data_IF_853647043874
#
_entry.id   IF_853647043874
#
_cell.length_a   1.000
_cell.length_b   1.000
_cell.length_c   1.000
_cell.angle_alpha   90.00
_cell.angle_beta   90.00
_cell.angle_gamma   90.00
#
_symmetry.space_group_name_H-M   'P 1'
#
loop_
_entity.id
_entity.type
_entity.pdbx_description
1 polymer ?
#
# COMPACT_ATOMS: atom_id res chain seq x y z
N UNK A 1 6.33 -18.98 3.70
CA UNK A 1 7.44 -19.22 2.66
C UNK A 1 7.84 -20.34 3.41
N UNK A 2 7.69 -21.72 2.72
CA UNK A 2 9.01 -22.77 3.35
C UNK A 2 10.46 -22.62 1.96
N UNK A 3 11.09 -22.18 2.87
CA UNK A 3 12.64 -22.58 2.38
C UNK A 3 12.86 -23.78 2.01
N UNK A 4 13.43 -24.29 1.31
CA UNK A 4 14.41 -25.73 0.88
C UNK A 4 16.04 -24.41 0.50
N UNK A 5 17.50 -25.11 0.97
CA UNK A 5 18.23 -24.65 0.46
C UNK A 5 19.07 -25.96 0.17
N UNK A 6 20.30 -25.60 -1.16
CA UNK A 6 21.26 -26.24 -1.02
C UNK A 6 22.64 -25.19 -1.67
N UNK A 7 23.93 -25.84 -0.82
CA UNK A 7 25.29 -24.87 -1.79
C UNK A 7 25.80 -25.98 -2.68
N UNK A 8 26.58 -24.93 -2.78
CA UNK A 8 27.64 -25.28 -4.12
C UNK A 8 28.65 -24.73 -3.98
N UNK A 9 29.52 -25.21 -3.50
CA UNK A 9 31.37 -24.97 -2.89
C UNK A 9 32.29 -25.04 -4.10
N UNK A 10 32.11 -25.00 -5.60
CA UNK A 10 32.61 -25.70 -6.36
C UNK A 10 33.93 -24.00 -6.72
N UNK A 11 34.90 -24.04 -6.93
CA UNK A 11 35.98 -23.11 -7.12
C UNK A 11 35.41 -22.63 -8.62
N UNK A 12 34.70 -23.46 -9.56
CA UNK A 12 34.05 -23.11 -10.83
C UNK A 12 32.77 -23.92 -10.77
N UNK A 13 31.54 -23.21 -10.97
CA UNK A 13 30.08 -23.08 -10.96
C UNK A 13 29.63 -24.14 -12.27
N UNK A 14 29.98 -25.15 -12.50
CA UNK A 14 29.31 -26.12 -13.45
C UNK A 14 27.75 -26.17 -13.98
N UNK A 15 27.42 -26.18 -14.92
CA UNK A 15 26.34 -25.88 -15.34
C UNK A 15 25.57 -27.57 -14.80
N UNK A 16 26.01 -28.47 -15.01
CA UNK A 16 25.32 -29.81 -14.77
C UNK A 16 25.56 -29.88 -12.74
N UNK A 17 26.52 -29.38 -12.09
CA UNK A 17 26.37 -29.65 -11.05
C UNK A 17 25.20 -28.59 -10.64
N UNK A 18 25.09 -27.22 -11.08
CA UNK A 18 23.39 -26.43 -11.00
C UNK A 18 22.24 -26.59 -11.38
N UNK A 19 22.23 -27.93 -12.39
CA UNK A 19 21.14 -28.48 -13.08
C UNK A 19 20.37 -29.72 -11.96
N UNK A 20 21.51 -30.55 -11.51
CA UNK A 20 21.80 -31.61 -10.63
C UNK A 20 21.18 -30.73 -9.44
N UNK A 21 21.45 -30.09 -9.07
CA UNK A 21 21.29 -29.15 -7.35
C UNK A 21 20.17 -28.75 -7.87
N UNK A 22 19.71 -27.80 -8.60
CA UNK A 22 18.06 -27.23 -9.32
C UNK A 22 17.34 -28.98 -9.40
N UNK A 23 17.41 -29.83 -10.26
CA UNK A 23 16.46 -31.12 -9.92
C UNK A 23 16.21 -31.55 -8.40
N UNK A 24 17.30 -31.71 -7.65
CA UNK A 24 17.11 -31.75 -5.98
C UNK A 24 16.17 -31.12 -5.68
N UNK A 25 15.97 -29.97 -5.35
CA UNK A 25 14.95 -28.61 -5.09
C UNK A 25 13.45 -28.64 -5.32
N UNK A 26 13.69 -29.29 -7.00
CA UNK A 26 12.22 -29.56 -7.15
C UNK A 26 11.82 -30.99 -6.99
N UNK A 27 12.47 -31.85 -6.65
CA UNK A 27 11.86 -33.12 -5.91
C UNK A 27 11.57 -32.79 -4.92
N UNK A 28 12.40 -31.85 -3.58
CA UNK A 28 11.69 -31.68 -2.39
C UNK A 28 10.71 -30.64 -2.68
N UNK A 29 10.07 -30.14 -4.06
CA UNK A 29 8.68 -29.10 -4.10
C UNK A 29 8.91 -27.51 -3.84
N UNK A 30 10.06 -27.03 -4.80
CA UNK A 30 10.47 -26.13 -5.03
C UNK A 30 9.80 -25.74 -6.35
N UNK A 31 9.03 -24.48 -6.16
CA UNK A 31 8.90 -24.12 -7.87
C UNK A 31 8.87 -22.66 -8.08
N UNK A 32 9.81 -22.30 -7.26
CA UNK A 32 10.89 -20.58 -7.43
C UNK A 32 12.56 -21.02 -7.25
N UNK A 33 13.12 -20.85 -8.13
CA UNK A 33 14.92 -20.87 -7.36
C UNK A 33 15.01 -18.97 -7.22
N UNK A 34 16.22 -19.49 -6.24
CA UNK A 34 16.63 -18.26 -5.87
C UNK A 34 17.91 -18.29 -6.03
N UNK A 35 18.99 -17.58 -6.53
CA UNK A 35 19.89 -17.62 -6.44
C UNK A 35 20.33 -16.38 -5.62
N UNK A 36 21.77 -16.52 -4.86
CA UNK A 36 22.64 -15.91 -3.95
C UNK A 36 23.58 -16.28 -3.37
N UNK A 37 24.53 -15.42 -3.68
CA UNK A 37 26.03 -15.51 -3.55
C UNK A 37 26.71 -14.26 -2.75
N UNK A 38 27.60 -14.82 -1.65
CA UNK A 38 28.46 -13.39 -1.24
C UNK A 38 29.14 -12.95 -1.99
N UNK A 39 28.88 -11.98 -1.87
CA UNK A 39 29.61 -10.75 -3.00
C UNK A 39 28.86 -10.72 -4.19
N UNK A 40 28.01 -11.76 -4.53
CA UNK A 40 27.18 -11.56 -5.93
C UNK A 40 26.90 -9.88 -6.21
N UNK A 41 26.82 -9.40 -5.55
CA UNK A 41 26.91 -7.89 -5.57
C UNK A 41 28.04 -7.45 -6.55
N UNK A 42 29.49 -7.73 -6.47
CA UNK A 42 30.29 -7.37 -7.46
C UNK A 42 30.65 -7.76 -8.60
N UNK A 43 30.17 -9.30 -8.67
CA UNK A 43 30.44 -10.15 -9.90
C UNK A 43 28.88 -11.36 -10.12
N UNK A 44 27.47 -10.50 -10.50
CA UNK A 44 26.86 -11.32 -10.96
C UNK A 44 26.85 -12.25 -11.76
N UNK A 45 27.43 -13.10 -12.22
CA UNK A 45 27.89 -14.10 -13.28
C UNK A 45 27.33 -15.17 -12.61
N UNK A 46 27.33 -15.48 -11.67
CA UNK A 46 27.35 -16.84 -10.89
C UNK A 46 25.61 -16.86 -10.95
N UNK A 47 25.29 -15.73 -10.13
CA UNK A 47 23.43 -15.43 -9.64
C UNK A 47 22.90 -15.86 -11.04
N UNK A 48 23.22 -15.19 -11.72
CA UNK A 48 22.41 -14.80 -13.21
C UNK A 48 22.53 -15.92 -13.94
N UNK A 49 23.82 -16.83 -14.15
CA UNK A 49 23.54 -18.03 -14.52
C UNK A 49 22.79 -19.02 -14.31
N UNK A 50 23.15 -18.75 -12.95
CA UNK A 50 21.97 -19.80 -12.27
C UNK A 50 20.63 -19.61 -12.25
N UNK A 51 19.97 -18.33 -12.52
CA UNK A 51 18.40 -18.50 -12.79
C UNK A 51 18.72 -18.62 -14.23
N UNK A 52 19.39 -18.71 -15.36
CA UNK A 52 19.15 -18.85 -16.78
C UNK A 52 18.72 -20.30 -17.12
N UNK A 53 19.68 -20.81 -16.65
CA UNK A 53 19.85 -22.66 -16.41
C UNK A 53 18.32 -23.22 -15.35
N UNK A 54 17.98 -22.12 -14.43
CA UNK A 54 16.69 -22.63 -14.05
C UNK A 54 15.44 -22.34 -14.80
N UNK A 55 15.06 -20.78 -15.90
CA UNK A 55 14.39 -20.90 -17.14
C UNK A 55 14.78 -21.95 -18.18
N UNK A 56 15.25 -21.71 -18.28
CA UNK A 56 15.59 -22.74 -19.38
C UNK A 56 15.37 -24.54 -19.46
N UNK A 57 14.97 -24.56 -17.87
CA UNK A 57 14.21 -25.64 -17.39
C UNK A 57 13.00 -25.68 -17.24
N UNK A 58 12.14 -24.65 -17.29
CA UNK A 58 10.88 -24.09 -17.38
C UNK A 58 10.73 -23.37 -16.18
N UNK A 59 11.68 -23.29 -14.87
CA UNK A 59 11.01 -22.79 -14.01
C UNK A 59 11.55 -21.06 -13.89
N UNK A 60 10.45 -20.67 -12.76
CA UNK A 60 10.75 -19.66 -12.56
C UNK A 60 11.92 -18.98 -11.42
N UNK A 61 12.48 -17.69 -11.76
CA UNK A 61 14.01 -17.57 -11.02
C UNK A 61 14.03 -15.87 -10.74
N UNK A 62 15.22 -16.04 -9.52
CA UNK A 62 15.17 -14.72 -8.87
C UNK A 62 16.60 -14.64 -8.96
N UNK A 63 17.60 -14.18 -9.05
CA UNK A 63 18.94 -13.52 -8.88
C UNK A 63 18.81 -12.45 -7.84
N UNK A 64 19.49 -12.56 -6.60
CA UNK A 64 19.05 -12.21 -5.47
C UNK A 64 20.23 -10.17 -5.42
N UNK A 65 20.86 -10.52 -6.49
CA UNK A 65 21.99 -8.91 -6.87
C UNK A 65 21.42 -8.56 -7.83
N UNK A 66 20.06 -8.81 -8.64
CA UNK A 66 18.79 -8.35 -9.72
C UNK A 66 18.10 -7.20 -9.07
N UNK A 67 17.41 -7.72 -7.69
CA UNK A 67 16.68 -7.35 -6.23
C UNK A 67 17.55 -5.78 -5.80
N UNK A 68 18.83 -5.51 -5.34
CA UNK A 68 19.66 -4.96 -4.76
C UNK A 68 21.05 -5.71 -4.88
N UNK A 69 21.48 -4.01 -5.03
CA UNK A 69 23.33 -4.18 -4.99
C UNK A 69 23.87 -4.11 -4.03
N UNK A 70 23.10 -3.82 -2.38
CA UNK A 70 23.54 -4.15 -1.16
C UNK A 70 24.15 -5.10 -0.57
N UNK A 71 25.40 -5.17 0.24
CA UNK A 71 25.70 -6.23 0.79
C UNK A 71 25.15 -6.66 2.08
N UNK A 72 25.58 -7.89 2.67
CA UNK A 72 24.86 -8.64 3.25
C UNK A 72 23.91 -9.67 2.66
N UNK A 73 24.62 -10.72 2.65
CA UNK A 73 24.15 -12.00 2.03
C UNK A 73 22.66 -12.15 2.68
N UNK A 74 22.25 -12.45 3.89
CA UNK A 74 21.30 -13.01 4.69
C UNK A 74 20.24 -11.65 4.23
N UNK A 75 20.19 -10.61 4.49
CA UNK A 75 19.04 -9.43 3.88
C UNK A 75 18.66 -9.53 2.14
N UNK A 76 20.16 -9.80 1.41
CA UNK A 76 19.92 -10.01 0.42
C UNK A 76 18.92 -11.23 0.15
N UNK A 77 19.41 -12.64 0.31
CA UNK A 77 18.54 -13.84 0.33
C UNK A 77 17.36 -13.41 0.75
N UNK A 78 17.46 -12.74 1.70
CA UNK A 78 15.97 -12.65 2.34
C UNK A 78 15.06 -11.95 1.32
N UNK A 79 15.42 -10.72 0.93
CA UNK A 79 14.48 -9.94 -0.05
C UNK A 79 14.22 -10.51 -1.43
N UNK A 80 15.49 -11.36 -1.68
CA UNK A 80 14.79 -12.35 -3.02
C UNK A 80 14.07 -13.33 -2.94
N UNK A 81 14.04 -14.10 -1.83
CA UNK A 81 12.71 -15.56 -1.64
C UNK A 81 11.69 -14.54 -1.60
N UNK A 82 11.54 -12.93 -1.08
CA UNK A 82 9.87 -12.52 -0.57
C UNK A 82 9.55 -12.57 -2.31
N UNK A 83 10.81 -12.04 -3.54
CA UNK A 83 10.53 -11.21 -4.52
C UNK A 83 9.65 -13.20 -4.81
N UNK A 84 10.59 -14.32 -4.82
CA UNK A 84 10.57 -15.28 -5.58
C UNK A 84 9.25 -15.94 -4.76
N UNK A 85 8.54 -15.45 -3.98
CA UNK A 85 7.40 -16.42 -3.10
C UNK A 85 6.49 -15.67 -3.98
N UNK A 86 6.20 -14.44 -4.45
CA UNK A 86 4.93 -13.62 -5.31
C UNK A 86 4.72 -13.71 -6.76
N UNK A 87 6.03 -13.97 -7.48
CA UNK A 87 6.70 -14.25 -8.80
C UNK A 87 5.57 -14.55 -9.11
N UNK A 88 5.32 -15.92 -9.12
CA UNK A 88 4.08 -16.68 -9.85
C UNK A 88 3.16 -16.55 -9.76
N UNK A 89 2.21 -15.68 -8.52
CA UNK A 89 0.81 -14.87 -8.55
C UNK A 89 1.41 -13.77 -9.39
N UNK A 90 2.17 -12.88 -9.07
CA UNK A 90 2.08 -11.74 -9.77
C UNK A 90 2.04 -11.65 -11.48
N UNK A 91 2.95 -12.73 -11.75
CA UNK A 91 3.22 -12.91 -13.21
C UNK A 91 1.61 -13.16 -13.71
N UNK A 92 0.82 -14.39 -13.42
CA UNK A 92 -0.54 -14.59 -13.76
C UNK A 92 -1.15 -13.47 -13.44
N UNK A 93 -0.92 -12.41 -12.73
CA UNK A 93 -2.26 -10.91 -12.76
C UNK A 93 -1.70 -10.16 -13.78
N UNK A 94 -0.11 -10.18 -13.83
CA UNK A 94 0.33 -9.25 -14.90
C UNK A 94 -0.05 -9.76 -16.65
N UNK A 95 -0.01 -10.73 -16.48
CA UNK A 95 -0.27 -11.45 -18.18
C UNK A 95 -1.96 -11.13 -17.79
N UNK A 96 -2.67 -11.37 -17.39
CA UNK A 96 -4.43 -11.30 -17.53
C UNK A 96 -4.83 -9.68 -17.63
N UNK A 97 -3.87 -9.23 -16.81
CA UNK A 97 -4.40 -7.80 -16.75
C UNK A 97 -3.74 -7.31 -18.23
N UNK A 98 -2.61 -7.09 -18.67
CA UNK A 98 -2.19 -6.76 -19.86
C UNK A 98 -2.88 -7.31 -21.03
N UNK A 99 -3.70 -8.38 -21.09
CA UNK A 99 -4.24 -9.07 -21.79
C UNK A 99 -5.40 -8.39 -22.20
N UNK A 100 -6.06 -8.19 -21.16
CA UNK A 100 -7.52 -7.50 -20.41
C UNK A 100 -7.48 -5.92 -21.41
N UNK A 101 -6.86 -5.25 -20.98
CA UNK A 101 -6.12 -3.75 -21.56
C UNK A 101 -6.07 -3.78 -22.45
N UNK A 102 -4.76 -4.57 -23.42
CA UNK A 102 -4.89 -5.08 -25.36
C UNK A 102 -6.30 -5.44 -25.90
N UNK A 103 -6.66 -6.03 -24.90
CA UNK A 103 -8.07 -6.45 -25.66
C UNK A 103 -9.37 -5.40 -25.70
N UNK A 104 -8.93 -4.53 -24.99
CA UNK A 104 -9.86 -2.99 -24.82
C UNK A 104 -9.47 -1.82 -25.73
N UNK A 105 -8.19 -2.34 -26.33
CA UNK A 105 -7.82 -1.46 -27.67
C UNK A 105 -6.91 -0.68 -27.17
N UNK A 106 -6.48 -0.69 -25.81
CA UNK A 106 -5.46 0.23 -25.26
C UNK A 106 -4.32 -0.16 -25.95
N UNK A 107 -3.10 0.48 -26.58
CA UNK A 107 -1.86 0.17 -26.99
C UNK A 107 -0.31 0.54 -26.53
N UNK A 108 -0.83 1.85 -25.85
CA UNK A 108 0.25 2.11 -24.36
C UNK A 108 0.87 1.29 -23.41
N UNK A 109 1.74 1.29 -23.31
CA UNK A 109 2.55 1.24 -22.34
C UNK A 109 2.08 0.65 -20.59
N UNK A 110 1.46 -0.41 -19.99
CA UNK A 110 1.05 -0.43 -18.49
C UNK A 110 2.01 -0.07 -17.68
N UNK A 111 1.61 1.17 -16.86
CA UNK A 111 2.43 1.68 -15.53
C UNK A 111 2.31 0.93 -14.72
N UNK A 112 3.27 0.53 -13.76
CA UNK A 112 2.47 -0.10 -12.28
C UNK A 112 3.11 0.53 -11.30
N UNK A 113 2.22 1.06 -10.01
CA UNK A 113 2.21 2.02 -8.77
C UNK A 113 3.83 0.94 -8.11
N UNK A 114 4.89 1.59 -8.04
CA UNK A 114 5.21 0.96 -6.74
C UNK A 114 5.52 1.60 -5.41
N UNK A 115 6.18 0.69 -4.38
CA UNK A 115 5.94 1.19 -2.91
C UNK A 115 6.38 2.69 -2.47
N UNK A 116 7.96 2.57 -3.11
CA UNK A 116 8.39 3.74 -2.82
C UNK A 116 7.52 5.19 -3.68
N UNK A 117 6.82 5.01 -4.27
CA UNK A 117 5.69 6.09 -4.82
C UNK A 117 6.08 6.52 -6.29
N UNK A 118 6.99 5.55 -6.83
CA UNK A 118 7.17 5.88 -7.91
C UNK A 118 6.10 4.55 -9.06
N UNK A 119 6.14 4.93 -10.41
CA UNK A 119 5.73 4.09 -11.59
C UNK A 119 6.89 3.24 -11.97
N UNK A 120 6.69 1.92 -12.22
CA UNK A 120 7.70 1.71 -13.45
C UNK A 120 6.73 0.62 -14.47
N UNK A 121 7.57 0.38 -15.80
CA UNK A 121 6.90 -0.56 -16.51
C UNK A 121 6.71 -1.86 -16.28
N UNK A 122 5.41 -2.63 -16.70
CA UNK A 122 4.26 -4.05 -16.44
C UNK A 122 5.74 -5.34 -16.28
N UNK A 123 6.46 -5.14 -17.51
CA UNK A 123 8.01 -5.70 -17.78
C UNK A 123 8.58 -5.93 -17.05
N UNK A 124 9.32 -4.66 -16.16
CA UNK A 124 10.06 -4.61 -14.78
C UNK A 124 9.75 -5.22 -13.61
N UNK A 125 7.98 -4.68 -13.37
CA UNK A 125 7.08 -5.37 -12.30
C UNK A 125 7.10 -6.78 -12.66
N UNK A 126 6.83 -7.90 -13.79
CA UNK A 126 7.49 -9.00 -13.99
C UNK A 126 8.39 -9.64 -13.36
N UNK A 127 9.74 -8.68 -13.23
CA UNK A 127 10.81 -9.16 -12.88
C UNK A 127 10.97 -8.92 -11.58
N UNK A 128 10.38 -7.93 -11.03
CA UNK A 128 10.50 -7.21 -9.69
C UNK A 128 9.25 -7.33 -9.09
N UNK A 129 8.16 -8.05 -8.88
CA UNK A 129 7.00 -7.71 -8.26
C UNK A 129 7.17 -6.95 -6.78
N UNK A 130 8.28 -7.47 -6.06
CA UNK A 130 8.35 -7.07 -4.43
C UNK A 130 8.31 -5.71 -4.34
N UNK A 131 8.38 -4.99 -5.34
CA UNK A 131 8.66 -3.47 -5.64
C UNK A 131 6.92 -2.62 -5.34
N UNK A 132 6.30 -4.05 -5.56
CA UNK A 132 5.09 -3.36 -5.51
C UNK A 132 4.22 -3.64 -4.36
N UNK A 133 5.00 -4.29 -3.29
CA UNK A 133 4.24 -3.98 -1.90
C UNK A 133 4.28 -2.59 -1.35
N UNK A 134 3.18 -2.28 -0.93
CA UNK A 134 2.62 -1.63 0.09
C UNK A 134 2.51 -0.09 -1.60
N UNK A 135 2.10 -0.72 -2.65
CA UNK A 135 1.85 0.39 -4.00
C UNK A 135 0.56 1.24 -3.43
N UNK A 136 -0.58 0.78 -3.09
CA UNK A 136 -1.64 1.18 -2.20
C UNK A 136 -1.60 2.60 -1.63
N UNK A 137 -1.11 2.41 -0.71
CA UNK A 137 -0.57 3.70 0.47
C UNK A 137 -0.10 4.79 -0.54
N UNK A 138 1.09 3.80 -0.99
CA UNK A 138 1.98 4.64 -1.94
C UNK A 138 1.42 5.63 -2.61
N UNK A 139 0.46 4.66 -3.66
CA UNK A 139 -0.53 5.99 -4.31
C UNK A 139 -0.98 6.84 -4.03
N UNK A 140 -1.82 6.74 -2.53
CA UNK A 140 -2.35 7.66 -2.43
C UNK A 140 -1.46 8.78 -1.07
N UNK A 141 -0.27 8.84 -0.84
CA UNK A 141 0.40 9.50 -0.57
C UNK A 141 0.99 10.18 -1.50
N UNK A 142 1.16 9.95 -2.88
CA UNK A 142 2.37 10.75 -3.76
C UNK A 142 0.87 11.83 -4.32
N UNK A 143 -0.62 11.27 -4.43
CA UNK A 143 -1.98 12.16 -4.72
C UNK A 143 -1.88 13.23 -3.40
N UNK A 144 -1.29 13.22 -2.38
CA UNK A 144 -1.46 13.59 -1.30
C UNK A 144 -0.63 14.90 -1.51
N UNK A 145 0.72 14.42 -1.64
CA UNK A 145 2.00 15.29 -2.23
C UNK A 145 1.54 16.08 -3.31
N UNK A 146 1.76 15.48 -4.27
CA UNK A 146 1.12 16.06 -5.78
C UNK A 146 -0.36 17.21 -5.65
N UNK A 147 -0.97 16.54 -4.88
CA UNK A 147 -2.13 17.41 -5.55
C UNK A 147 -2.78 18.55 -4.18
N UNK A 148 -2.07 18.38 -2.71
CA UNK A 148 -2.37 19.05 -2.19
C UNK A 148 -0.89 19.71 -1.83
N UNK A 149 0.06 19.66 -2.68
CA UNK A 149 1.45 20.14 -2.15
C UNK A 149 1.65 20.47 -0.21
N UNK A 150 1.15 18.86 0.33
CA UNK A 150 1.53 18.83 1.85
C UNK A 150 2.89 18.88 2.08
N UNK A 151 3.44 19.91 2.78
CA UNK A 151 5.06 20.32 3.04
C UNK A 151 5.32 18.66 4.46
N UNK A 152 4.69 19.53 5.64
CA UNK A 152 4.85 18.57 6.68
C UNK A 152 3.62 18.10 7.29
N UNK A 153 3.14 16.57 7.69
CA UNK A 153 2.05 16.45 8.33
C UNK A 153 2.16 14.82 8.57
N UNK A 154 1.22 14.41 9.24
CA UNK A 154 0.75 12.69 9.06
C UNK A 154 0.01 12.07 7.99
N UNK A 155 -0.20 12.14 7.00
CA UNK A 155 -0.63 11.28 5.96
C UNK A 155 -2.07 10.18 6.24
N UNK A 156 -3.07 10.37 6.34
CA UNK A 156 -4.10 9.65 7.05
C UNK A 156 -5.28 8.56 6.41
N UNK A 157 -4.78 8.13 5.84
CA UNK A 157 -5.59 7.37 4.20
C UNK A 157 -6.40 6.43 5.51
N UNK A 158 -7.61 6.84 5.22
CA UNK A 158 -8.88 5.85 5.60
C UNK A 158 -10.26 5.30 4.79
N UNK A 159 -9.93 3.94 4.47
CA UNK A 159 -10.79 3.17 3.36
C UNK A 159 -11.99 3.06 3.87
N UNK A 160 -12.28 1.41 3.57
CA UNK A 160 -13.73 0.89 4.48
C UNK A 160 -13.03 -0.23 5.19
N UNK A 161 -11.99 -0.85 5.17
CA UNK A 161 -11.39 -2.24 6.16
C UNK A 161 -9.60 -1.84 6.08
N UNK A 162 -9.48 -0.78 6.26
CA UNK A 162 -7.85 -0.50 6.80
C UNK A 162 -7.68 0.63 6.67
N UNK A 163 -6.80 1.48 7.83
CA UNK A 163 -6.19 2.37 7.41
C UNK A 163 -4.79 2.51 7.72
N UNK A 164 -4.17 3.54 6.37
CA UNK A 164 -3.04 4.03 6.54
C UNK A 164 -2.15 5.22 6.83
N UNK A 165 -1.36 5.39 7.26
CA UNK A 165 -0.68 6.15 8.30
C UNK A 165 0.60 6.34 7.89
N UNK A 166 0.85 7.36 7.12
CA UNK A 166 2.73 7.88 7.18
C UNK A 166 2.79 9.56 7.27
N UNK A 167 3.85 9.55 7.08
CA UNK A 167 4.70 10.58 7.39
C UNK A 167 4.79 11.43 5.89
N UNK A 168 4.88 12.75 5.85
CA UNK A 168 5.23 13.76 5.02
C UNK A 168 6.02 14.82 5.86
N UNK A 169 7.26 14.92 5.36
CA UNK A 169 8.37 15.70 5.88
C UNK A 169 8.74 16.44 4.82
N UNK A 170 9.10 17.99 4.84
CA UNK A 170 10.01 19.04 3.92
C UNK A 170 9.64 18.73 2.31
N UNK A 171 8.31 18.36 2.25
CA UNK A 171 7.65 18.14 0.76
C UNK A 171 7.86 16.68 0.02
N UNK A 172 8.09 15.98 1.15
CA UNK A 172 8.66 14.53 0.90
C UNK A 172 8.08 13.49 1.53
N UNK A 173 7.72 12.08 0.73
CA UNK A 173 7.04 11.17 2.00
C UNK A 173 8.82 10.50 2.61
N UNK A 174 8.17 10.06 3.69
CA UNK A 174 8.90 8.83 4.59
C UNK A 174 9.19 7.81 3.80
N UNK A 175 10.54 7.65 3.29
CA UNK A 175 11.11 6.21 2.94
C UNK A 175 11.79 5.40 4.10
N UNK A 176 11.73 4.33 3.89
CA UNK A 176 12.20 3.49 4.32
C UNK A 176 12.42 1.54 3.80
N UNK A 177 12.87 0.65 4.55
CA UNK A 177 13.33 -0.41 3.84
C UNK A 177 12.00 -1.55 4.79
N UNK A 178 11.43 -2.16 4.02
CA UNK A 178 10.18 -2.75 4.45
C UNK A 178 10.53 -3.95 5.41
N UNK A 179 9.82 -4.32 6.36
CA UNK A 179 9.84 -5.63 7.51
C UNK A 179 8.77 -6.44 7.03
N UNK A 180 9.28 -7.38 6.49
CA UNK A 180 8.20 -8.88 6.28
C UNK A 180 8.67 -9.86 7.60
N UNK A 181 6.89 -10.21 8.13
CA UNK A 181 7.42 -11.09 9.04
C UNK A 181 8.42 -10.69 10.10
N UNK A 182 8.25 -9.41 10.54
CA UNK A 182 9.28 -8.86 11.83
C UNK A 182 10.89 -8.47 11.12
N UNK A 183 11.19 -9.19 10.06
CA UNK A 183 12.56 -9.02 9.52
C UNK A 183 12.32 -8.13 8.23
N UNK A 184 13.83 -7.29 8.47
CA UNK A 184 14.51 -6.36 7.46
C UNK A 184 14.52 -6.68 6.08
N UNK A 185 14.45 -6.41 5.09
CA UNK A 185 14.76 -6.22 3.70
C UNK A 185 15.00 -5.18 3.14
N UNK A 186 15.50 -5.49 1.74
CA UNK A 186 16.57 -4.60 1.34
C UNK A 186 14.92 -3.86 -0.30
N UNK A 187 13.87 -4.06 0.47
CA UNK A 187 12.47 -3.03 -0.04
C UNK A 187 12.43 -1.88 0.22
N UNK A 188 13.13 -0.80 -0.48
CA UNK A 188 12.42 0.87 -0.50
C UNK A 188 10.99 0.59 -0.37
N UNK A 189 10.23 0.96 0.46
CA UNK A 189 9.11 1.72 0.30
C UNK A 189 8.57 2.72 1.18
N UNK A 190 7.54 3.33 1.30
CA UNK A 190 7.01 4.67 2.15
C UNK A 190 6.68 4.03 3.08
N UNK A 191 7.32 5.13 4.49
CA UNK A 191 7.19 4.10 6.13
C UNK A 191 5.41 4.34 5.86
N UNK A 192 5.04 3.65 6.09
CA UNK A 192 3.66 3.42 6.06
C UNK A 192 3.13 2.72 7.26
N UNK A 193 2.34 2.56 7.93
CA UNK A 193 1.57 1.64 9.06
C UNK A 193 0.18 1.36 8.80
N UNK A 194 -0.12 0.53 8.23
CA UNK A 194 -1.06 0.00 7.86
C UNK A 194 -2.00 -0.63 9.45
N UNK A 195 -3.21 -0.08 9.43
CA UNK A 195 -4.13 -0.36 10.98
C UNK A 195 -5.88 -1.40 10.36
N UNK A 196 -5.54 -2.32 10.85
CA UNK A 196 -6.94 -3.03 10.64
C UNK A 196 -8.43 -2.50 11.50
N UNK A 197 -8.63 -1.22 10.95
CA UNK A 197 -9.38 -0.51 11.84
C UNK A 197 -9.51 1.04 10.91
N UNK A 198 -10.82 1.42 10.01
CA UNK A 198 -11.29 2.31 9.20
C UNK A 198 -12.69 2.60 9.56
N UNK A 199 -13.32 3.52 8.46
CA UNK A 199 -14.44 3.84 8.10
C UNK A 199 -15.71 2.74 8.69
N UNK A 200 -15.16 1.11 7.79
CA UNK A 200 -16.50 0.39 7.97
C UNK A 200 -16.01 -0.72 8.88
N UNK A 201 -14.98 -0.60 10.07
CA UNK A 201 -14.85 -1.20 10.95
C UNK A 201 -16.03 -1.60 11.50
N UNK A 202 -16.47 -3.08 12.01
CA UNK A 202 -17.32 -3.45 12.33
C UNK A 202 -16.93 -3.47 14.07
N UNK A 203 -18.25 -3.17 15.37
CA UNK A 203 -18.05 -3.18 16.39
C UNK A 203 -18.14 -4.42 17.29
N UNK A 204 -17.13 -4.98 17.81
CA UNK A 204 -17.50 -6.14 18.84
C UNK A 204 -17.67 -5.37 20.57
N UNK A 205 -18.37 -5.66 20.82
CA UNK A 205 -19.34 -5.55 21.90
C UNK A 205 -19.78 -6.40 23.10
N UNK A 206 -20.19 -6.39 24.30
CA UNK A 206 -20.81 -7.16 25.79
C UNK A 206 -21.69 -5.76 26.20
N UNK A 207 -22.53 -6.63 27.06
CA UNK A 207 -23.42 -5.73 28.10
C UNK A 207 -22.29 -4.57 28.75
N UNK A 208 -21.18 -4.18 29.21
CA UNK A 208 -20.71 -3.23 30.02
C UNK A 208 -20.06 -2.28 28.90
N UNK A 209 -20.14 -2.94 27.14
CA UNK A 209 -19.98 -1.73 26.41
C UNK A 209 -19.35 -2.17 25.05
N UNK A 210 -18.90 -1.38 24.60
CA UNK A 210 -18.15 -1.62 23.34
C UNK A 210 -16.73 -1.67 23.33
N UNK A 211 -15.96 -2.99 23.44
CA UNK A 211 -14.88 -3.59 23.53
C UNK A 211 -13.62 -3.30 22.90
N UNK A 212 -14.25 -3.20 21.14
CA UNK A 212 -13.14 -3.30 20.40
C UNK A 212 -13.43 -2.75 18.98
N UNK A 213 -12.95 -2.38 18.08
CA UNK A 213 -13.32 -2.08 16.44
C UNK A 213 -12.48 -2.62 15.59
N UNK A 214 -13.17 -3.24 14.78
CA UNK A 214 -11.96 -4.08 13.48
C UNK A 214 -11.66 -5.37 14.27
N UNK A 215 -10.49 -5.69 13.86
CA UNK A 215 -10.15 -5.58 12.53
C UNK A 215 -11.43 -6.45 11.22
N UNK A 216 -12.29 -6.94 11.40
CA UNK A 216 -13.14 -7.41 10.55
C UNK A 216 -14.16 -5.60 10.07
N UNK A 217 -14.19 -5.62 8.93
CA UNK A 217 -14.92 -4.48 8.30
C UNK A 217 -16.28 -5.63 7.73
N UNK A 218 -17.20 -4.53 7.12
CA UNK A 218 -18.83 -4.93 7.26
C UNK A 218 -18.41 -5.69 5.55
N UNK A 219 -17.55 -4.98 4.65
CA UNK A 219 -17.20 -5.47 3.26
C UNK A 219 -16.48 -6.79 3.52
N UNK A 220 -15.89 -7.45 4.65
CA UNK A 220 -15.30 -8.56 5.10
C UNK A 220 -16.22 -9.46 5.06
N UNK A 221 -17.67 -9.25 6.03
CA UNK A 221 -18.75 -9.59 6.72
C UNK A 221 -19.64 -9.95 5.51
N UNK A 222 -19.39 -9.24 4.37
CA UNK A 222 -21.00 -9.10 3.16
C UNK A 222 -21.69 -7.94 3.81
N UNK A 223 -22.03 -7.50 5.08
CA UNK A 223 -22.89 -6.71 5.49
C UNK A 223 -23.08 -5.32 4.95
N UNK A 224 -24.54 -4.47 4.53
CA UNK A 224 -24.38 -3.44 4.53
C UNK A 224 -23.75 -2.46 5.72
N UNK A 225 -24.01 -1.20 5.69
CA UNK A 225 -24.03 -0.21 6.77
C UNK A 225 -25.07 0.06 6.98
N UNK A 226 -25.30 0.10 8.30
CA UNK A 226 -26.40 1.36 8.93
C UNK A 226 -27.11 2.52 8.49
N UNK A 227 -25.65 3.04 8.45
CA UNK A 227 -25.77 4.34 7.46
C UNK A 227 -26.21 4.77 6.10
N UNK A 228 -26.36 3.74 5.49
CA UNK A 228 -26.17 3.90 4.16
C UNK A 228 -27.55 2.85 3.46
N UNK A 229 -28.15 1.93 4.19
CA UNK A 229 -29.03 1.31 4.31
C UNK A 229 -30.87 2.73 4.77
N UNK A 230 -31.74 2.24 3.50
CA UNK A 230 -32.54 3.17 3.51
C UNK A 230 -33.29 3.07 5.36
N UNK A 231 -33.47 4.49 6.07
CA UNK A 231 -34.51 4.06 6.93
C UNK A 231 -35.76 3.34 7.13
N UNK A 232 -36.58 3.72 6.37
CA UNK A 232 -37.38 2.70 5.96
C UNK A 232 -37.47 1.05 5.98
N UNK A 233 -36.38 0.57 5.76
CA UNK A 233 -36.14 -0.56 5.63
C UNK A 233 -35.50 -0.84 6.98
N UNK A 234 -35.22 -0.50 7.59
CA UNK A 234 -34.84 -0.63 9.34
C UNK A 234 -36.20 -0.78 10.24
N UNK A 235 -36.85 -1.69 10.09
CA UNK A 235 -37.82 -2.43 11.05
C UNK A 235 -37.51 -2.99 12.04
N UNK A 236 -37.91 -3.22 13.20
CA UNK A 236 -38.00 -3.84 14.37
C UNK A 236 -36.44 -4.45 14.56
N UNK A 237 -35.70 -3.38 14.46
CA UNK A 237 -33.79 -4.17 14.67
C UNK A 237 -33.83 -4.63 15.87
N UNK A 238 -32.66 -5.97 15.47
CA UNK A 238 -32.54 -6.35 17.28
C UNK A 238 -31.32 -6.73 16.82
N UNK A 239 -30.35 -6.28 17.96
CA UNK A 239 -28.98 -6.76 17.85
C UNK A 239 -28.55 -8.57 18.14
N UNK A 240 -27.55 -8.58 16.88
CA UNK A 240 -26.96 -10.35 17.35
C UNK A 240 -25.64 -10.30 16.90
N UNK A 241 -25.26 -10.83 18.31
CA UNK A 241 -23.29 -11.30 17.84
C UNK A 241 -23.42 -12.42 17.22
N UNK A 242 -22.17 -12.51 16.25
CA UNK A 242 -21.89 -13.47 15.47
C UNK A 242 -19.97 -13.51 15.49
N UNK A 243 -19.49 -14.22 14.49
CA UNK A 243 -18.25 -14.47 14.26
C UNK A 243 -18.15 -13.96 12.59
N UNK A 244 -17.71 -13.00 12.08
CA UNK A 244 -17.27 -13.15 10.87
C UNK A 244 -16.86 -14.13 9.81
N UNK A 245 -15.23 -14.13 10.38
CA UNK A 245 -14.91 -15.75 9.91
C UNK A 245 -14.85 -16.94 10.78
N UNK A 246 -14.36 -18.40 10.21
CA UNK A 246 -14.07 -19.29 10.92
C UNK A 246 -12.97 -18.90 12.13
N UNK A 247 -13.26 -19.14 13.18
CA UNK A 247 -11.95 -18.13 14.14
C UNK A 247 -12.27 -16.91 14.44
N UNK A 248 -12.29 -16.40 14.32
CA UNK A 248 -13.00 -14.81 14.50
C UNK A 248 -13.98 -14.78 16.43
N UNK A 249 -13.82 -13.88 17.07
CA UNK A 249 -14.86 -13.82 18.09
C UNK A 249 -16.20 -13.94 17.60
N UNK A 250 -17.18 -14.47 18.49
CA UNK A 250 -18.31 -14.59 18.47
C UNK A 250 -19.02 -12.95 18.82
N UNK A 251 -18.32 -12.18 18.82
CA UNK A 251 -19.23 -10.78 20.02
C UNK A 251 -18.68 -9.56 19.00
N UNK A 252 -18.81 -9.97 17.80
CA UNK A 252 -19.18 -9.31 16.09
C UNK A 252 -20.46 -9.13 16.41
N UNK A 253 -20.69 -7.53 16.45
CA UNK A 253 -22.30 -6.64 16.19
C UNK A 253 -22.64 -6.89 15.38
N UNK A 254 -23.82 -7.47 14.61
CA UNK A 254 -24.57 -6.84 13.34
C UNK A 254 -26.02 -7.15 13.49
N UNK A 255 -27.35 -6.08 13.36
CA UNK A 255 -28.11 -5.61 13.30
C UNK A 255 -29.66 -6.46 12.49
N UNK A 256 -30.17 -7.32 13.07
CA UNK A 256 -31.33 -8.27 12.23
C UNK A 256 -32.43 -7.41 12.23
N UNK A 257 -32.98 -7.10 10.80
CA UNK A 257 -33.90 -6.57 11.17
C UNK A 257 -35.16 -7.45 10.29
N UNK A 258 -36.28 -7.09 10.79
CA UNK A 258 -37.60 -7.96 10.55
C UNK A 258 -37.56 -8.41 9.36
N UNK A 259 -37.13 -8.31 8.54
CA UNK A 259 -37.39 -9.38 6.77
C UNK A 259 -35.99 -10.16 7.18
N UNK A 260 -35.21 -10.49 8.05
CA UNK A 260 -34.20 -10.96 8.46
C UNK A 260 -32.81 -10.81 7.55
N UNK A 261 -33.00 -9.52 6.93
CA UNK A 261 -31.89 -9.00 6.30
C UNK A 261 -30.76 -8.55 7.95
N UNK A 262 -29.50 -8.58 7.70
CA UNK A 262 -28.31 -8.26 8.49
C UNK A 262 -27.90 -7.14 8.49
N UNK A 263 -27.38 -6.36 8.86
CA UNK A 263 -26.82 -5.22 8.55
C UNK A 263 -26.11 -4.39 9.80
N UNK A 264 -24.86 -3.93 9.68
CA UNK A 264 -23.93 -3.64 10.97
C UNK A 264 -23.82 -2.22 10.71
N UNK A 265 -23.58 -2.01 12.07
CA UNK A 265 -22.73 -0.64 12.99
C UNK A 265 -21.29 -0.46 12.75
N UNK A 266 -20.65 0.78 12.02
CA UNK A 266 -19.45 0.77 11.50
C UNK A 266 -19.16 2.22 12.66
N UNK A 267 -17.60 2.45 12.40
CA UNK A 267 -17.29 3.73 12.65
C UNK A 267 -17.78 4.77 12.18
N UNK A 268 -18.09 4.57 10.11
CA UNK A 268 -18.91 5.90 9.83
C UNK A 268 -20.75 5.85 10.08
N UNK A 269 -21.01 4.78 10.53
CA UNK A 269 -22.23 5.00 11.49
C UNK A 269 -22.24 5.85 12.73
N UNK A 270 -21.13 5.57 13.50
CA UNK A 270 -20.62 6.52 14.77
C UNK A 270 -20.89 7.64 14.75
N UNK A 271 -19.90 8.35 13.56
CA UNK A 271 -19.21 9.70 13.18
C UNK A 271 -20.47 10.74 12.66
N UNK A 272 -21.52 9.68 12.13
CA UNK A 272 -22.89 10.52 11.60
C UNK A 272 -23.79 10.42 12.31
N UNK A 273 -24.04 9.66 13.53
CA UNK A 273 -24.89 9.58 14.35
C UNK A 273 -23.87 10.82 15.78
N UNK A 274 -23.05 11.03 15.69
CA UNK A 274 -22.33 12.19 16.46
C UNK A 274 -22.17 13.87 15.93
N UNK A 275 -22.81 13.58 14.34
CA UNK A 275 -22.51 14.82 13.55
C UNK A 275 -21.33 15.16 13.05
N UNK A 276 -20.57 14.35 12.94
CA UNK A 276 -18.95 15.15 13.00
C UNK A 276 -18.93 15.06 11.09
N UNK A 277 -19.92 14.02 10.42
CA UNK A 277 -19.54 14.12 8.77
C UNK A 277 -20.30 15.38 8.50
N UNK A 278 -19.45 15.76 7.50
CA UNK A 278 -20.55 17.37 6.59
C UNK A 278 -20.73 16.44 5.31
N UNK A 279 -22.18 17.09 4.75
CA UNK A 279 -23.08 16.75 3.66
C UNK A 279 -21.84 16.26 2.47
N UNK A 280 -20.77 17.36 2.17
CA UNK A 280 -19.74 17.58 1.13
C UNK A 280 -18.55 16.23 1.00
N UNK A 281 -18.98 15.73 2.36
CA UNK A 281 -17.86 14.60 2.48
C UNK A 281 -18.50 12.56 1.84
N UNK A 282 -17.59 12.27 1.15
CA UNK A 282 -17.79 10.66 0.66
C UNK A 282 -18.39 9.74 2.26
N UNK A 283 -18.16 9.91 3.03
CA UNK A 283 -18.66 8.99 4.51
C UNK A 283 -20.22 9.14 4.68
N UNK A 284 -20.66 10.92 4.48
CA UNK A 284 -21.90 11.20 5.21
C UNK A 284 -23.14 10.38 4.43
N UNK A 285 -24.10 10.40 5.60
CA UNK A 285 -25.09 9.66 5.10
C UNK A 285 -26.02 10.17 6.01
N UNK A 286 -27.17 8.97 6.30
CA UNK A 286 -28.21 8.94 7.12
C UNK A 286 -28.21 8.76 8.69
N UNK A 287 -28.27 9.85 9.38
CA UNK A 287 -27.85 9.73 10.82
C UNK A 287 -28.69 9.07 11.66
N UNK A 288 -30.15 9.23 11.20
CA UNK A 288 -31.25 8.54 11.26
C UNK A 288 -31.57 7.29 11.13
N UNK A 289 -31.34 6.91 10.48
CA UNK A 289 -31.07 5.09 10.33
C UNK A 289 -30.00 4.66 10.75
N UNK A 290 -28.77 5.20 10.81
CA UNK A 290 -28.12 5.19 11.84
C UNK A 290 -28.26 4.70 13.21
N UNK A 291 -28.87 6.02 13.99
CA UNK A 291 -29.40 5.79 15.35
C UNK A 291 -30.53 4.93 15.33
N UNK A 292 -31.42 4.49 14.70
CA UNK A 292 -32.58 3.69 14.55
C UNK A 292 -31.62 1.98 14.74
N UNK A 293 -30.59 1.95 13.74
CA UNK A 293 -30.24 1.04 14.02
C UNK A 293 -29.44 0.39 14.74
N UNK A 294 -28.16 1.70 15.55
CA UNK A 294 -27.85 1.61 17.21
C UNK A 294 -28.68 1.00 18.33
N UNK A 295 -29.99 1.33 18.33
CA UNK A 295 -30.90 2.01 19.13
C UNK A 295 -30.85 0.29 19.57
N UNK A 296 -30.75 -0.78 19.63
CA UNK A 296 -30.93 -2.11 20.21
C UNK A 296 -29.69 -2.51 21.09
N UNK A 297 -28.48 -2.15 20.52
CA UNK A 297 -27.39 -1.86 21.02
C UNK A 297 -26.93 -1.03 22.24
N UNK A 298 -27.79 0.03 22.41
CA UNK A 298 -27.58 1.21 23.23
C UNK A 298 -28.74 0.84 24.39
N UNK A 299 -30.00 -0.03 24.41
CA UNK A 299 -30.54 -0.28 25.02
C UNK A 299 -29.93 -1.65 25.78
N UNK A 300 -29.42 -2.58 24.77
CA UNK A 300 -28.35 -3.92 25.81
C UNK A 300 -27.42 -3.38 26.97
N UNK A 301 -26.86 -2.33 26.28
CA UNK A 301 -25.70 -1.96 27.17
C UNK A 301 -26.81 -1.17 28.14
N UNK A 302 -27.40 -0.43 28.44
CA UNK A 302 -28.39 0.49 29.16
C UNK A 302 -27.65 1.93 28.88
N UNK A 303 -27.09 2.34 27.93
CA UNK A 303 -26.59 3.69 27.32
C UNK A 303 -27.45 4.36 26.29
N UNK A 304 -27.01 5.21 26.27
CA UNK A 304 -27.65 6.55 25.01
C UNK A 304 -27.25 5.67 23.56
N UNK A 305 -27.37 6.16 22.53
CA UNK A 305 -27.19 6.07 21.23
C UNK A 305 -25.63 7.10 21.02
N UNK A 306 -25.73 8.19 21.26
CA UNK A 306 -24.41 8.80 21.35
C UNK A 306 -22.79 8.30 22.15
N UNK A 307 -23.63 8.10 23.79
CA UNK A 307 -22.70 7.26 24.71
C UNK A 307 -22.26 6.15 23.85
N UNK A 308 -22.67 5.24 23.18
CA UNK A 308 -22.11 3.80 22.18
C UNK A 308 -21.67 4.59 20.75
N UNK A 309 -22.06 5.39 19.78
CA UNK A 309 -21.42 6.00 19.04
C UNK A 309 -19.98 6.48 19.94
N UNK A 310 -19.82 7.28 20.76
CA UNK A 310 -18.25 8.12 21.15
C UNK A 310 -17.47 6.79 21.69
N UNK A 311 -17.86 5.37 22.51
CA UNK A 311 -17.48 4.32 22.86
C UNK A 311 -16.61 3.70 21.59
N UNK A 312 -17.51 3.98 20.40
CA UNK A 312 -16.87 3.19 19.57
C UNK A 312 -15.43 4.04 18.40
N UNK A 313 -15.69 5.52 18.53
CA UNK A 313 -15.02 5.91 18.03
C UNK A 313 -13.78 6.15 19.06
N UNK A 314 -13.51 6.30 20.35
CA UNK A 314 -12.81 6.11 21.12
C UNK A 314 -11.75 4.79 21.14
N UNK A 315 -12.87 3.68 21.04
CA UNK A 315 -11.41 2.76 20.46
C UNK A 315 -10.93 2.66 19.43
N UNK A 316 -11.47 3.18 18.31
CA UNK A 316 -10.90 3.31 17.00
C UNK A 316 -10.01 4.30 17.26
N UNK A 317 -9.53 5.60 17.97
CA UNK A 317 -8.98 6.81 18.59
C UNK A 317 -7.91 5.77 19.23
N UNK A 318 -8.00 5.07 20.28
CA UNK A 318 -7.13 4.39 21.01
C UNK A 318 -5.79 3.49 20.15
N UNK A 319 -6.29 3.11 19.04
CA UNK A 319 -5.61 2.27 18.34
C UNK A 319 -4.49 2.70 16.94
N UNK A 320 -4.97 4.46 17.07
CA UNK A 320 -4.71 5.29 15.88
C UNK A 320 -3.48 6.05 16.47
N UNK A 321 -3.75 6.54 17.56
CA UNK A 321 -2.71 7.57 18.17
C UNK A 321 -1.44 7.31 18.64
N UNK A 322 -1.19 5.70 19.15
CA UNK A 322 -0.21 5.45 19.15
C UNK A 322 0.97 5.40 18.06
N UNK A 323 0.16 4.88 16.72
CA UNK A 323 0.79 5.14 15.17
C UNK A 323 1.14 6.67 15.01
N UNK A 324 0.30 7.47 15.52
CA UNK A 324 0.70 8.52 14.72
C UNK A 324 1.91 9.15 15.42
N UNK A 325 2.02 8.91 16.93
CA UNK A 325 2.81 8.87 18.10
C UNK A 325 4.13 8.91 17.77
N UNK A 326 4.10 7.61 17.44
CA UNK A 326 5.51 6.67 16.74
C UNK A 326 6.03 7.23 16.40
N UNK A 327 5.19 7.18 14.76
CA UNK A 327 5.99 8.49 13.19
C UNK A 327 6.04 9.46 13.62
N UNK A 328 5.58 10.26 14.30
CA UNK A 328 5.78 11.59 15.04
C UNK A 328 6.98 11.48 15.80
N UNK A 329 7.32 10.99 16.68
CA UNK A 329 8.83 10.99 17.32
C UNK A 329 10.13 10.34 15.88
N UNK A 330 9.73 9.29 15.62
CA UNK A 330 10.61 8.75 14.79
C UNK A 330 11.19 9.73 13.43
N UNK A 331 10.37 10.61 13.03
CA UNK A 331 10.43 11.80 12.24
C UNK A 331 10.77 13.17 12.59
N UNK A 332 10.64 12.95 14.09
CA UNK A 332 10.99 14.32 15.03
C UNK A 332 10.18 15.41 14.02
N UNK A 333 9.08 15.01 14.30
CA UNK A 333 7.91 16.29 13.95
C UNK A 333 7.55 16.93 15.03
N UNK A 334 7.77 18.22 15.34
CA UNK A 334 6.91 19.05 16.25
C UNK A 334 5.43 18.87 16.29
N UNK A 335 5.08 19.73 17.58
CA UNK A 335 3.56 19.11 17.80
C UNK A 335 2.79 20.14 16.77
N UNK A 336 3.42 21.60 16.75
CA UNK A 336 2.79 22.07 16.05
C UNK A 336 3.03 22.68 14.34
N UNK A 337 3.93 21.41 14.45
CA UNK A 337 4.12 20.81 12.71
C UNK A 337 3.03 20.05 11.88
N UNK A 338 2.78 18.87 13.13
CA UNK A 338 1.83 18.14 12.61
C UNK A 338 0.46 18.77 12.27
N UNK A 339 -0.01 18.07 11.17
CA UNK A 339 -1.50 18.46 10.91
C UNK A 339 -1.80 17.21 10.30
N UNK A 340 -2.97 16.68 10.58
CA UNK A 340 -3.49 15.58 9.74
C UNK A 340 -3.91 15.34 8.29
N UNK A 341 -3.61 14.70 7.52
CA UNK A 341 -4.49 14.80 6.13
C UNK A 341 -5.16 13.83 5.63
N UNK A 342 -6.30 14.31 5.68
CA UNK A 342 -7.45 12.42 5.52
C UNK A 342 -7.64 13.06 4.61
N UNK A 343 -7.39 11.40 4.29
CA UNK A 343 -7.93 10.78 2.46
C UNK A 343 -8.57 9.71 2.26
N UNK A 344 -9.03 9.37 1.10
CA UNK A 344 -9.71 8.58 1.04
C UNK A 344 -11.10 8.19 1.98
N UNK A 345 -12.40 7.42 1.29
CA UNK A 345 -13.87 7.34 1.08
C UNK A 345 -14.09 7.57 2.87
N UNK A 346 -13.21 6.84 3.62
CA UNK A 346 -13.79 6.81 5.10
C UNK A 346 -13.17 8.18 5.77
N UNK A 347 -12.39 8.94 5.63
CA UNK A 347 -11.49 9.86 6.04
C UNK A 347 -12.57 10.72 7.11
N UNK A 348 -13.32 11.09 6.78
CA UNK A 348 -14.27 12.02 7.68
C UNK A 348 -14.69 11.07 8.86
N UNK A 349 -15.01 9.76 8.99
CA UNK A 349 -15.51 9.19 9.65
C UNK A 349 -14.34 9.55 11.14
N UNK A 350 -13.28 9.27 10.62
CA UNK A 350 -12.08 9.34 11.94
C UNK A 350 -11.44 10.13 12.82
N UNK A 351 -11.10 11.42 11.49
CA UNK A 351 -10.01 12.20 11.22
C UNK A 351 -10.30 13.54 12.12
N UNK A 352 -11.68 13.87 12.39
CA UNK A 352 -11.78 14.72 12.91
C UNK A 352 -11.82 14.59 14.63
N UNK A 353 -12.55 13.09 14.87
CA UNK A 353 -12.43 12.73 16.43
C UNK A 353 -11.18 12.81 16.64
N UNK A 354 -10.31 12.20 15.97
CA UNK A 354 -8.57 11.91 16.20
C UNK A 354 -8.07 12.93 16.58
N UNK A 355 -8.31 14.33 15.61
CA UNK A 355 -8.16 15.32 15.70
C UNK A 355 -8.45 16.07 17.19
N UNK A 356 -9.84 16.10 17.29
CA UNK A 356 -9.75 16.37 18.74
C UNK A 356 -9.54 16.07 19.84
N UNK A 357 -9.33 15.15 19.74
CA UNK A 357 -8.79 14.25 21.09
C UNK A 357 -7.28 14.44 20.84
N UNK A 358 -6.32 14.98 20.30
CA UNK A 358 -5.04 14.62 20.28
C UNK A 358 -4.62 16.42 20.20
N UNK A 359 -5.97 17.49 19.86
CA UNK A 359 -5.58 18.57 19.99
C UNK A 359 -4.64 19.23 18.43
N UNK A 360 -4.92 18.30 17.15
CA UNK A 360 -4.37 18.66 16.02
C UNK A 360 -5.26 19.33 15.30
N UNK A 361 -4.38 20.41 14.16
CA UNK A 361 -4.93 20.45 12.43
C UNK A 361 -5.45 19.30 11.98
N UNK A 362 -6.16 19.51 11.20
CA UNK A 362 -6.85 18.77 10.41
C UNK A 362 -6.99 19.19 8.75
N UNK A 363 -7.14 18.14 7.98
CA UNK A 363 -7.51 19.05 6.43
C UNK A 363 -8.07 17.57 6.23
N UNK A 364 -9.21 17.61 5.19
CA UNK A 364 -9.67 16.51 4.15
C UNK A 364 -10.22 17.10 2.76
N UNK A 365 -9.29 17.15 1.82
CA UNK A 365 -9.33 17.59 1.09
C UNK A 365 -10.32 17.22 -0.40
N UNK A 366 -10.62 18.28 -1.54
CA UNK A 366 -11.61 18.00 -2.30
C UNK A 366 -11.17 16.36 -3.36
N UNK A 367 -11.90 16.20 -2.94
CA UNK A 367 -11.69 14.23 -4.34
C UNK A 367 -10.95 13.20 -3.53
N UNK A 368 -10.83 13.73 -1.88
CA UNK A 368 -10.14 12.91 -1.27
C UNK A 368 -10.70 11.59 -1.47
N UNK A 369 -11.65 11.14 -1.45
CA UNK A 369 -11.98 9.80 -1.64
C UNK A 369 -11.06 9.21 -2.96
N UNK A 370 -10.74 9.71 -3.95
CA UNK A 370 -10.29 9.24 -5.31
C UNK A 370 -8.80 9.68 -5.20
N UNK A 371 -8.30 9.93 -4.23
CA UNK A 371 -6.76 10.84 -4.12
C UNK A 371 -5.72 9.62 -4.55
N UNK A 372 -6.03 8.39 -4.56
CA UNK A 372 -5.16 7.48 -4.80
C UNK A 372 -4.76 7.14 -6.47
N UNK A 373 -6.15 7.50 -6.88
CA UNK A 373 -6.12 6.99 -8.48
C UNK A 373 -5.36 8.39 -9.19
N UNK A 374 -5.79 10.12 -8.67
CA UNK A 374 -4.73 10.85 -8.63
C UNK A 374 -3.64 10.46 -8.61
N UNK A 375 -2.95 9.89 -7.32
CA UNK A 375 -1.84 9.46 -7.37
C UNK A 375 -0.91 9.01 -8.28
N UNK A 376 -1.14 8.00 -8.62
CA UNK A 376 -1.07 7.07 -9.75
C UNK A 376 -1.05 7.74 -10.86
N UNK A 377 -2.08 8.60 -11.59
CA UNK A 377 -1.96 9.31 -12.99
C UNK A 377 -0.67 10.33 -12.98
N UNK A 378 -0.38 10.96 -11.34
CA UNK A 378 0.65 12.15 -11.68
C UNK A 378 2.20 11.70 -11.41
N UNK A 379 2.09 10.16 -10.77
CA UNK A 379 3.32 9.55 -10.72
C UNK A 379 4.33 9.69 -11.63
N UNK A 380 5.38 9.76 -11.09
CA UNK A 380 6.50 9.63 -12.13
C UNK A 380 7.55 8.22 -12.30
N UNK A 381 8.11 8.06 -12.92
CA UNK A 381 9.03 6.68 -13.05
C UNK A 381 10.14 7.22 -12.26
N UNK A 382 10.05 5.91 -11.18
CA UNK A 382 11.32 5.84 -9.73
C UNK A 382 11.99 5.12 -9.96
N UNK A 383 13.43 5.40 -10.25
CA UNK A 383 14.39 3.92 -9.89
C UNK A 383 15.68 4.12 -9.05
N UNK A 384 16.26 3.76 -8.10
CA UNK A 384 17.36 3.73 -6.86
C UNK A 384 18.12 2.53 -7.20
N UNK A 385 19.42 3.25 -7.44
CA UNK A 385 20.65 2.58 -7.30
C UNK A 385 21.30 2.35 -6.08
N UNK A 386 21.60 1.98 -5.35
CA UNK A 386 22.50 1.83 -4.06
C UNK A 386 23.69 0.85 -3.82
N UNK A 387 24.80 1.35 -3.50
CA UNK A 387 25.98 0.77 -3.59
C UNK A 387 27.06 1.36 -2.37
N UNK A 388 27.66 0.43 -1.94
CA UNK A 388 28.16 0.55 -0.55
C UNK A 388 29.32 1.30 -1.23
N UNK A 389 30.25 1.89 -1.13
CA UNK A 389 31.21 2.96 -1.67
C UNK A 389 32.11 3.68 -0.63
N UNK A 390 32.83 3.25 0.39
CA UNK A 390 34.04 4.17 0.92
C UNK A 390 34.37 5.58 0.61
N UNK A 391 34.26 6.56 0.33
CA UNK A 391 35.10 7.72 0.10
C UNK A 391 34.61 7.43 -1.24
N UNK A 392 32.91 7.89 -1.70
CA UNK A 392 32.97 8.08 -3.35
C UNK A 392 33.75 9.09 -4.16
N UNK A 393 34.46 8.34 -5.21
CA UNK A 393 34.91 8.92 -6.21
C UNK A 393 34.47 9.86 -7.54
N UNK A 394 34.86 10.71 -8.01
CA UNK A 394 34.09 11.58 -9.41
C UNK A 394 33.41 10.42 -10.32
N UNK A 395 34.08 9.52 -10.17
CA UNK A 395 34.05 8.39 -10.96
C UNK A 395 32.90 7.75 -10.56
N UNK A 396 32.94 7.25 -9.67
CA UNK A 396 31.99 6.39 -8.52
C UNK A 396 30.51 6.59 -8.54
N UNK A 397 30.40 8.55 -8.49
CA UNK A 397 29.49 9.08 -9.12
C UNK A 397 28.94 9.18 -10.56
N UNK A 398 29.97 9.47 -11.24
CA UNK A 398 29.08 9.11 -12.50
C UNK A 398 28.56 7.80 -13.19
N UNK A 399 29.31 6.81 -13.12
CA UNK A 399 28.71 4.93 -12.94
C UNK A 399 27.78 4.80 -12.74
N UNK A 400 27.62 5.33 -10.62
CA UNK A 400 26.00 5.27 -10.59
C UNK A 400 24.89 6.25 -11.10
N UNK A 401 25.64 7.06 -11.33
CA UNK A 401 24.32 7.94 -12.31
C UNK A 401 24.01 7.45 -13.44
N UNK A 402 24.43 7.34 -14.40
CA UNK A 402 24.63 6.43 -15.52
C UNK A 402 23.73 5.12 -15.63
N UNK A 403 24.04 4.14 -14.45
CA UNK A 403 23.54 2.65 -14.04
C UNK A 403 21.95 3.30 -13.78
N UNK A 404 21.59 5.09 -12.99
CA UNK A 404 20.56 4.98 -12.67
C UNK A 404 19.42 5.79 -13.33
N UNK A 405 19.93 6.52 -14.61
CA UNK A 405 19.56 6.82 -15.89
C UNK A 405 18.87 5.19 -17.20
N UNK A 406 19.97 4.58 -16.87
CA UNK A 406 19.38 3.64 -17.74
C UNK A 406 18.58 2.57 -16.83
N UNK A 407 18.76 2.42 -16.05
CA UNK A 407 17.07 1.57 -15.24
C UNK A 407 16.16 2.50 -15.01
N UNK A 408 15.95 3.63 -15.00
CA UNK A 408 14.95 4.31 -15.10
C UNK A 408 13.94 4.22 -16.65
N UNK A 409 14.91 4.46 -17.55
CA UNK A 409 14.48 4.45 -19.06
C UNK A 409 14.24 2.69 -18.95
N UNK A 410 14.57 1.75 -18.94
CA UNK A 410 14.73 0.30 -19.18
C UNK A 410 13.16 0.29 -18.31
N UNK A 411 12.58 1.42 -17.29
CA UNK A 411 11.42 1.25 -16.25
C UNK A 411 9.89 2.29 -16.84
N UNK A 412 10.67 2.61 -18.13
CA UNK A 412 9.54 3.03 -18.97
C UNK A 412 9.82 4.85 -19.02
N UNK A 413 10.92 5.51 -18.39
CA UNK A 413 10.99 6.71 -18.72
C UNK A 413 11.45 7.40 -19.82
N UNK A 414 10.79 8.90 -20.62
CA UNK A 414 11.60 8.94 -21.77
C UNK A 414 12.64 9.97 -21.19
N UNK A 415 14.24 9.08 -22.22
CA UNK A 415 15.65 9.51 -21.73
C UNK A 415 15.94 11.09 -21.38
N UNK A 416 15.35 11.82 -21.99
CA UNK A 416 15.42 13.10 -21.90
C UNK A 416 14.98 13.83 -20.87
N UNK A 417 14.10 13.22 -19.88
CA UNK A 417 13.04 13.85 -18.71
C UNK A 417 13.80 13.20 -17.25
N UNK A 418 14.83 12.18 -17.33
CA UNK A 418 15.23 11.78 -16.32
C UNK A 418 16.38 12.81 -15.37
N UNK A 419 16.16 12.90 -14.70
CA UNK A 419 16.86 14.00 -13.22
C UNK A 419 16.82 12.92 -12.54
N UNK A 420 18.73 12.87 -11.94
CA UNK A 420 19.21 11.98 -10.89
C UNK A 420 19.68 12.61 -9.74
N UNK A 421 19.44 12.49 -8.47
CA UNK A 421 19.66 13.18 -7.36
C UNK A 421 20.70 12.14 -6.49
N UNK A 422 21.13 12.65 -6.07
CA UNK A 422 22.59 11.84 -5.35
C UNK A 422 22.54 12.28 -3.95
N UNK A 423 22.91 10.86 -3.34
CA UNK A 423 22.96 11.09 -1.51
C UNK A 423 23.82 10.23 -1.19
N UNK A 424 24.70 10.34 -0.34
CA UNK A 424 25.81 9.84 0.26
C UNK A 424 25.84 10.23 1.70
N UNK A 425 25.70 8.66 2.04
CA UNK A 425 25.44 8.40 3.75
C UNK A 425 26.84 8.15 4.18
N UNK A 426 27.83 9.07 4.65
CA UNK A 426 29.04 8.48 5.77
C UNK A 426 29.43 7.73 6.45
N UNK A 427 28.47 7.95 7.22
CA UNK A 427 28.22 6.75 8.25
C UNK A 427 28.52 5.31 7.76
N UNK A 428 27.38 4.97 6.60
CA UNK A 428 27.19 3.73 5.95
C UNK A 428 28.04 3.50 4.91
N UNK A 429 28.60 4.60 4.40
CA UNK A 429 29.26 4.80 3.02
C UNK A 429 28.24 4.21 2.03
N UNK A 430 27.19 4.37 2.31
CA UNK A 430 25.96 4.14 0.95
C UNK A 430 26.06 5.17 0.63
N UNK A 431 26.30 4.98 -1.16
CA UNK A 431 26.37 6.05 -2.46
C UNK A 431 24.89 5.59 -2.89
N UNK A 432 23.96 6.51 -2.98
CA UNK A 432 22.60 6.13 -3.61
C UNK A 432 22.02 7.49 -4.76
N UNK A 433 21.75 6.61 -5.94
CA UNK A 433 21.13 7.72 -7.14
C UNK A 433 19.75 6.95 -7.31
N UNK A 434 18.91 8.62 -7.40
CA UNK A 434 17.28 8.13 -7.42
C UNK A 434 17.46 8.94 -8.97
N UNK A 435 16.96 8.28 -9.63
CA UNK A 435 16.18 8.91 -10.88
C UNK A 435 14.71 8.77 -10.86
N UNK A 436 14.54 10.22 -11.42
CA UNK A 436 13.23 10.39 -11.73
C UNK A 436 12.80 10.66 -13.16
N UNK A 437 11.93 10.36 -13.84
CA UNK A 437 11.59 10.65 -15.24
C UNK A 437 9.99 10.71 -15.45
N UNK A 438 9.58 11.31 -16.44
CA UNK A 438 8.25 11.25 -16.92
C UNK A 438 7.85 9.83 -18.08
N UNK A 439 6.95 9.46 -17.80
CA UNK A 439 6.79 8.42 -18.99
C UNK A 439 6.17 9.63 -20.45
N UNK A 440 6.60 8.95 -21.47
CA UNK A 440 5.85 9.36 -22.44
C UNK A 440 4.75 10.19 -22.66
N UNK A 441 4.41 11.66 -22.65
CA UNK A 441 2.90 11.48 -22.64
C UNK A 441 3.07 11.60 -24.09
N UNK A 442 2.25 11.29 -24.78
CA UNK A 442 1.57 11.42 -26.19
C UNK A 442 0.40 12.78 -26.23
N UNK A 443 0.30 13.62 -25.28
CA UNK A 443 -0.27 15.14 -24.99
C UNK A 443 0.14 16.49 -26.11
N UNK A 444 -0.56 16.87 -26.68
CA UNK A 444 -0.32 18.01 -27.17
C UNK A 444 -0.28 19.28 -26.65
N UNK A 445 -1.24 19.21 -25.02
CA UNK A 445 -1.43 20.40 -25.04
C UNK A 445 -2.08 19.80 -23.16
N UNK A 446 -0.87 19.93 -22.30
CA UNK A 446 -0.61 19.50 -21.23
C UNK A 446 -1.81 20.31 -20.02
N UNK A 447 -2.01 21.47 -20.84
CA UNK A 447 -2.64 23.03 -19.98
C UNK A 447 -4.28 23.01 -20.59
N UNK A 448 -4.95 22.29 -21.71
CA UNK A 448 -6.33 22.13 -21.58
C UNK A 448 -6.77 21.54 -20.79
N UNK A 449 -7.60 22.29 -19.59
CA UNK A 449 -8.44 21.28 -18.94
C UNK A 449 -9.54 21.07 -19.54
N UNK A 450 -10.12 19.40 -19.67
CA UNK A 450 -11.44 18.99 -20.19
C UNK A 450 -12.60 19.05 -19.03
N UNK A 451 -14.19 19.26 -18.88
CA UNK A 451 -14.75 19.32 -18.36
C UNK A 451 -14.55 17.40 -18.10
N UNK A 452 -15.72 17.20 -16.88
CA UNK A 452 -15.65 15.62 -16.46
C UNK A 452 -16.33 15.12 -16.98
N UNK A 453 -17.31 15.60 -18.13
CA UNK A 453 -18.17 14.94 -19.49
C UNK A 453 -17.28 14.65 -20.66
N UNK A 454 -16.19 15.59 -20.64
CA UNK A 454 -15.01 14.96 -21.81
C UNK A 454 -14.02 14.32 -21.23
N UNK A 455 -13.73 14.37 -20.00
CA UNK A 455 -13.01 13.25 -19.23
C UNK A 455 -13.50 12.09 -19.34
N UNK A 456 -14.48 11.84 -19.28
CA UNK A 456 -15.23 10.69 -19.04
C UNK A 456 -15.75 10.25 -20.65
N UNK A 457 -15.95 10.92 -21.49
CA UNK A 457 -16.23 10.67 -22.80
C UNK A 457 -14.88 10.31 -23.55
N UNK A 458 -13.67 11.26 -23.33
CA UNK A 458 -12.61 10.68 -23.84
C UNK A 458 -12.14 8.71 -23.24
N UNK A 459 -11.64 8.91 -21.88
CA UNK A 459 -11.97 7.85 -21.31
C UNK A 459 -12.71 6.32 -21.66
N UNK A 460 -14.36 6.49 -21.82
CA UNK A 460 -15.30 5.85 -22.45
C UNK A 460 -14.66 5.12 -24.26
N UNK A 461 -14.70 6.24 -24.83
CA UNK A 461 -14.45 6.27 -26.26
C UNK A 461 -13.04 5.42 -26.62
N UNK A 462 -12.43 5.48 -25.46
CA UNK A 462 -10.58 4.86 -25.57
C UNK A 462 -10.51 3.69 -25.52
N UNK A 463 -12.02 3.33 -24.67
CA UNK A 463 -11.71 1.59 -23.78
C UNK A 463 -13.58 0.95 -24.86
N UNK A 464 -14.02 1.44 -25.79
CA UNK A 464 -14.63 0.69 -27.32
C UNK A 464 -14.22 1.00 -28.25
N UNK A 465 -12.70 1.71 -28.74
CA UNK A 465 -12.13 1.48 -30.01
C UNK A 465 -11.16 0.59 -30.30
#
# INVERSE_FOLDING_TARGET
>A
IRLKNRYICDEKLSDQAVTDTIKSLVGDGAEVIVASESFGVDDMENETGICKIAKDMGLEATAASEITKLYGLTRRTRTAAINASILPKMLNTANSTEQSVKSAGVEVPLMIMRGDGGVMEISEMKKRPVLTMLSGPAASVMGSLMYLRASNGVYFEVGGTTTNIGVIKDGRPAIDYSVVGGHRTYISSLDVRVLGVAGGSMVRADKNGVKDVGPRSAHIAGLDYAVFTPEEEIVDPKVVFFSPKEGDPEDYVAIELKNGKRITITNTCAANVLGLIKPEYFAYGNANAARKAMQPLADYMGKTVEEVATQILTRAYEKIEPIIMDLADKYRLEKDQISLVGVGGGAAALIGFCSDKMGLRYSIPDNAEVISSIGVALAMVRDVVERVVPNPTPEDIRSIKAEAIDKAVESGAAADSVDVHIEIDPQTSKLTAIALGSTEVKTTDLLKECTAKEARELAIGRAHV
#
